data_IF_945175944238
#
_entry.id   IF_945175944238
#
_cell.length_a   1.000
_cell.length_b   1.000
_cell.length_c   1.000
_cell.angle_alpha   90.00
_cell.angle_beta   90.00
_cell.angle_gamma   90.00
#
_symmetry.space_group_name_H-M   'P 1'
#
loop_
_entity.id
_entity.type
_entity.pdbx_description
1 polymer ?
#
# COMPACT_ATOMS: atom_id res chain seq x y z
N UNK A 1 -50.25 -19.53 40.41
CA UNK A 1 -49.56 -18.97 39.20
C UNK A 1 -48.18 -19.05 39.28
N UNK A 2 -47.26 -19.96 38.80
CA UNK A 2 -45.96 -20.05 38.64
C UNK A 2 -45.44 -19.36 37.10
N UNK A 3 -44.55 -18.44 37.28
CA UNK A 3 -44.07 -18.11 36.27
C UNK A 3 -42.40 -18.56 35.69
N UNK A 4 -42.62 -19.28 35.01
CA UNK A 4 -41.22 -20.02 34.17
C UNK A 4 -40.19 -18.88 33.56
N UNK A 5 -38.96 -18.52 33.92
CA UNK A 5 -38.26 -18.03 33.75
C UNK A 5 -37.62 -18.29 32.65
N UNK A 6 -37.61 -17.96 31.24
CA UNK A 6 -36.81 -18.78 30.20
C UNK A 6 -35.72 -17.85 30.12
N UNK A 7 -34.65 -18.51 30.40
CA UNK A 7 -33.39 -18.44 30.48
C UNK A 7 -32.91 -17.85 28.40
N UNK A 8 -32.43 -16.83 27.94
CA UNK A 8 -32.01 -16.54 26.74
C UNK A 8 -30.58 -16.56 26.68
N UNK A 9 -29.93 -17.62 26.23
CA UNK A 9 -28.82 -17.93 26.05
C UNK A 9 -28.89 -17.27 24.21
N UNK A 10 -27.40 -15.76 25.08
CA UNK A 10 -27.38 -15.40 23.82
C UNK A 10 -26.77 -16.16 22.80
N UNK A 11 -27.03 -16.14 21.54
CA UNK A 11 -26.27 -16.82 20.61
C UNK A 11 -24.79 -16.23 20.58
N UNK A 12 -23.94 -16.33 20.54
CA UNK A 12 -22.35 -16.04 20.67
C UNK A 12 -22.09 -16.16 19.02
N UNK A 13 -22.08 -14.83 18.47
CA UNK A 13 -22.01 -14.25 17.46
C UNK A 13 -20.30 -15.01 17.67
N UNK A 14 -20.02 -16.31 16.44
CA UNK A 14 -19.03 -16.67 16.02
C UNK A 14 -18.13 -15.85 15.26
N UNK A 15 -17.46 -15.26 15.97
CA UNK A 15 -15.93 -14.60 15.06
C UNK A 15 -15.37 -15.48 14.00
N UNK A 16 -16.04 -15.54 12.69
CA UNK A 16 -15.24 -16.28 11.69
C UNK A 16 -14.33 -15.37 11.40
N UNK A 17 -13.01 -15.89 11.95
CA UNK A 17 -11.38 -15.91 11.29
C UNK A 17 -11.51 -16.86 10.00
N UNK A 18 -11.52 -15.79 8.84
CA UNK A 18 -11.76 -16.91 8.15
C UNK A 18 -10.46 -17.28 7.81
N UNK A 19 -10.28 -18.55 8.28
CA UNK A 19 -9.24 -19.14 7.34
C UNK A 19 -8.98 -19.47 6.01
N UNK A 20 -9.20 -18.46 5.14
CA UNK A 20 -8.95 -18.42 3.80
C UNK A 20 -7.56 -19.28 3.64
N UNK A 21 -7.20 -20.43 2.80
CA UNK A 21 -6.31 -21.03 2.62
C UNK A 21 -5.39 -19.91 1.85
N UNK A 22 -3.96 -19.62 2.09
CA UNK A 22 -3.31 -18.48 1.59
C UNK A 22 -3.26 -19.07 0.42
N UNK A 23 -3.39 -18.12 -1.10
CA UNK A 23 -3.03 -18.33 -1.93
C UNK A 23 -0.94 -19.05 -2.57
N UNK A 24 -1.35 -20.13 -3.29
CA UNK A 24 0.05 -20.53 -3.74
C UNK A 24 1.06 -19.33 -4.30
N UNK A 25 1.85 -19.15 -3.87
CA UNK A 25 3.21 -17.62 -4.09
C UNK A 25 3.25 -17.89 -5.47
N UNK A 26 3.52 -16.20 -6.07
CA UNK A 26 3.39 -16.28 -7.58
C UNK A 26 5.04 -16.26 -7.03
N UNK A 27 5.86 -17.28 -7.85
CA UNK A 27 7.65 -17.68 -7.81
C UNK A 27 8.29 -16.50 -9.11
N UNK A 28 7.60 -15.95 -9.99
CA UNK A 28 7.93 -15.01 -10.67
C UNK A 28 6.94 -13.39 -10.83
N UNK A 29 7.05 -12.53 -10.10
CA UNK A 29 5.31 -12.02 -10.25
C UNK A 29 6.15 -10.91 -11.35
N UNK A 30 5.56 -10.07 -12.00
CA UNK A 30 5.81 -9.59 -12.84
C UNK A 30 5.75 -8.30 -12.00
N UNK A 31 6.70 -7.41 -12.27
CA UNK A 31 7.25 -6.56 -11.84
C UNK A 31 6.49 -4.86 -13.05
N UNK A 32 5.40 -4.19 -12.54
CA UNK A 32 4.61 -3.38 -12.82
C UNK A 32 5.47 -2.15 -13.02
N UNK A 33 6.21 -1.84 -11.60
CA UNK A 33 6.59 -0.56 -11.44
C UNK A 33 8.20 -0.67 -11.34
N UNK A 34 9.00 0.26 -11.94
CA UNK A 34 10.52 0.63 -11.23
C UNK A 34 10.68 1.99 -11.71
N UNK A 35 10.53 3.38 -11.36
CA UNK A 35 10.30 4.44 -11.50
C UNK A 35 10.90 5.21 -10.50
N UNK A 36 10.53 6.64 -10.63
CA UNK A 36 10.96 7.01 -9.26
C UNK A 36 9.20 7.94 -9.31
N UNK A 37 8.27 7.66 -7.84
CA UNK A 37 7.14 8.23 -8.36
C UNK A 37 7.27 9.39 -7.36
N UNK A 38 6.96 10.93 -8.04
CA UNK A 38 6.47 11.67 -7.73
C UNK A 38 5.17 12.98 -7.81
N UNK A 39 4.47 13.42 -7.61
CA UNK A 39 3.40 14.10 -7.76
C UNK A 39 2.32 13.24 -8.58
N UNK A 40 2.27 12.18 -8.02
CA UNK A 40 1.22 10.94 -8.23
C UNK A 40 1.48 10.29 -9.74
N UNK A 41 2.59 10.44 -10.20
CA UNK A 41 3.36 10.22 -11.76
C UNK A 41 4.40 9.61 -11.40
N UNK A 42 4.83 8.71 -12.88
CA UNK A 42 6.24 7.78 -12.63
C UNK A 42 7.44 8.48 -13.63
N UNK A 43 8.45 8.57 -12.87
CA UNK A 43 9.09 9.59 -13.82
C UNK A 43 10.57 8.61 -13.87
N UNK A 44 11.77 8.76 -14.93
CA UNK A 44 13.21 8.11 -15.14
C UNK A 44 13.74 9.53 -13.87
N UNK A 45 14.69 8.68 -13.96
CA UNK A 45 15.98 9.41 -12.97
C UNK A 45 16.20 10.64 -13.89
N UNK A 46 16.49 11.31 -13.86
CA UNK A 46 17.35 13.12 -13.64
C UNK A 46 18.54 12.55 -14.19
N UNK A 47 19.27 11.53 -13.69
CA UNK A 47 20.58 11.25 -13.87
C UNK A 47 20.80 10.04 -14.91
N UNK A 48 19.31 9.09 -15.30
CA UNK A 48 19.42 8.16 -16.24
C UNK A 48 19.98 7.44 -15.25
N UNK A 49 20.47 6.96 -14.33
CA UNK A 49 21.07 5.90 -13.82
C UNK A 49 20.20 5.15 -12.89
N UNK A 50 19.99 3.52 -13.76
CA UNK A 50 19.18 2.21 -12.73
C UNK A 50 20.61 2.07 -11.70
N UNK A 51 19.77 1.27 -11.40
CA UNK A 51 20.62 -0.32 -10.58
C UNK A 51 19.40 -1.55 -10.47
N UNK A 52 20.57 -2.70 -10.39
CA UNK A 52 20.06 -4.11 -10.25
C UNK A 52 19.67 -4.05 -8.89
N UNK A 53 18.38 -4.98 -8.82
CA UNK A 53 17.91 -5.48 -7.52
C UNK A 53 17.67 -6.85 -7.98
N UNK A 54 18.56 -7.82 -6.47
CA UNK A 54 18.87 -8.86 -6.93
C UNK A 54 17.72 -9.69 -6.05
N UNK A 55 17.94 -11.20 -6.58
CA UNK A 55 17.08 -12.30 -5.32
C UNK A 55 17.90 -12.36 -4.87
N UNK A 56 17.97 -12.11 -3.68
CA UNK A 56 18.93 -13.31 -2.65
C UNK A 56 18.85 -14.97 -2.62
N UNK A 57 18.49 -15.37 -3.17
CA UNK A 57 17.93 -16.62 -2.83
C UNK A 57 18.71 -17.88 -4.11
N UNK A 58 18.66 -17.14 -5.04
CA UNK A 58 19.77 -17.72 -6.15
C UNK A 58 21.04 -16.67 -7.11
N UNK A 59 20.70 -15.51 -6.63
CA UNK A 59 21.79 -14.26 -7.15
C UNK A 59 21.47 -13.57 -8.32
N UNK A 60 20.02 -14.17 -8.97
CA UNK A 60 19.91 -13.37 -10.50
C UNK A 60 19.14 -11.87 -10.13
N UNK A 61 19.59 -11.39 -11.39
CA UNK A 61 18.69 -9.48 -11.37
C UNK A 61 17.23 -9.99 -11.14
N UNK A 62 16.41 -9.42 -10.28
CA UNK A 62 14.70 -9.30 -10.62
C UNK A 62 14.54 -8.48 -11.48
N UNK A 63 15.09 -6.84 -11.60
CA UNK A 63 15.05 -5.70 -12.43
C UNK A 63 15.86 -4.53 -12.44
N UNK A 64 15.63 -3.85 -12.81
CA UNK A 64 16.69 -2.26 -12.53
C UNK A 64 15.50 -1.43 -12.38
N UNK A 65 15.74 -1.01 -11.42
CA UNK A 65 15.09 0.07 -10.60
C UNK A 65 15.83 1.72 -11.11
N UNK A 66 15.03 2.63 -11.61
CA UNK A 66 15.34 4.33 -11.34
C UNK A 66 16.48 4.35 -10.10
N UNK A 67 18.25 5.26 -10.69
CA UNK A 67 18.75 5.34 -9.17
C UNK A 67 18.14 7.07 -9.24
N UNK A 68 17.53 7.24 -7.88
CA UNK A 68 17.30 8.91 -7.67
C UNK A 68 18.68 9.43 -7.47
N UNK A 69 18.88 10.57 -7.70
CA UNK A 69 19.72 11.44 -7.58
C UNK A 69 19.51 12.70 -7.37
N UNK A 70 20.22 13.42 -6.31
CA UNK A 70 19.64 15.13 -6.09
C UNK A 70 18.87 16.05 -6.46
N UNK A 71 18.63 16.11 -7.58
CA UNK A 71 17.96 16.42 -8.64
C UNK A 71 16.25 15.96 -8.49
N UNK A 72 15.98 14.73 -8.44
CA UNK A 72 15.21 13.73 -8.39
C UNK A 72 14.89 14.11 -6.81
N UNK A 73 15.25 14.12 -5.76
CA UNK A 73 15.20 14.44 -4.47
C UNK A 73 14.44 15.67 -4.04
N UNK A 74 15.16 16.82 -5.29
CA UNK A 74 14.76 18.15 -4.72
C UNK A 74 13.67 18.02 -5.50
N UNK A 75 13.04 17.82 -6.58
CA UNK A 75 11.81 17.92 -7.21
C UNK A 75 10.95 17.40 -6.04
N UNK A 76 11.39 15.75 -5.69
CA UNK A 76 10.17 15.28 -4.96
C UNK A 76 9.77 15.96 -3.51
N UNK A 77 10.76 16.58 -3.04
CA UNK A 77 10.66 17.97 -1.95
C UNK A 77 9.56 19.40 -2.56
N UNK A 78 9.97 19.98 -3.59
CA UNK A 78 9.21 20.50 -3.99
C UNK A 78 7.82 20.41 -4.04
N UNK A 79 7.79 19.01 -4.40
CA UNK A 79 5.77 18.64 -4.71
C UNK A 79 5.12 18.23 -3.62
N UNK A 80 5.82 18.03 -2.52
CA UNK A 80 5.78 17.81 -1.13
C UNK A 80 5.23 18.75 -0.45
N UNK A 81 6.33 20.04 -0.39
CA UNK A 81 6.17 20.91 0.00
C UNK A 81 4.60 21.79 -0.78
N UNK A 82 4.42 21.78 -2.23
CA UNK A 82 3.19 21.94 -2.36
C UNK A 82 2.30 21.68 -2.34
N UNK A 83 2.16 20.15 -2.13
CA UNK A 83 0.94 19.27 -1.47
C UNK A 83 0.72 19.92 -0.07
N UNK A 84 1.84 20.35 0.46
CA UNK A 84 1.71 21.29 2.56
C UNK A 84 1.32 22.39 2.12
N UNK A 85 1.11 23.21 1.51
CA UNK A 85 0.68 24.71 1.40
C UNK A 85 -0.18 24.98 2.17
N UNK A 86 -0.59 26.02 2.91
CA UNK A 86 -1.55 25.90 3.46
C UNK A 86 -3.24 26.94 2.53
N UNK A 87 -3.66 26.11 2.64
CA UNK A 87 -5.04 26.19 1.54
C UNK A 87 -5.26 25.33 0.41
N UNK A 88 -3.96 24.07 0.39
CA UNK A 88 -3.85 23.01 -0.29
C UNK A 88 -4.95 22.11 -0.11
N UNK A 89 -5.56 20.96 -0.60
CA UNK A 89 -6.52 19.93 -0.95
C UNK A 89 -6.05 19.39 0.10
N UNK A 90 -5.13 18.77 0.64
CA UNK A 90 -4.28 17.61 1.37
C UNK A 90 -4.26 18.56 3.35
N UNK A 91 -4.04 19.97 2.93
CA UNK A 91 -4.21 20.91 4.50
C UNK A 91 -5.63 20.62 4.89
N UNK A 92 -6.48 21.12 3.70
CA UNK A 92 -8.01 21.36 4.05
C UNK A 92 -8.77 20.26 4.34
N UNK A 93 -8.19 19.11 4.09
CA UNK A 93 -9.11 17.57 4.09
C UNK A 93 -9.39 17.48 5.39
N UNK A 94 -10.63 16.99 6.02
CA UNK A 94 -11.09 16.64 6.87
C UNK A 94 -10.21 15.12 7.69
N UNK A 95 -9.93 15.19 9.10
CA UNK A 95 -8.64 14.28 9.49
C UNK A 95 -9.77 12.85 9.19
N UNK A 96 -11.44 12.68 9.56
CA UNK A 96 -12.39 11.78 8.71
C UNK A 96 -11.88 11.51 7.53
N UNK A 97 -11.64 12.16 6.31
CA UNK A 97 -11.72 11.54 5.57
C UNK A 97 -9.99 11.19 5.14
N UNK A 98 -9.09 11.75 5.47
CA UNK A 98 -7.49 10.60 5.92
C UNK A 98 -7.52 9.55 5.92
N UNK A 99 -8.21 9.71 7.17
CA UNK A 99 -8.67 8.25 7.66
C UNK A 99 -9.65 7.59 6.61
N UNK A 100 -10.03 7.66 5.99
CA UNK A 100 -10.56 6.87 5.07
C UNK A 100 -10.40 6.35 3.64
N UNK A 101 -9.31 7.56 3.06
CA UNK A 101 -8.52 7.16 2.26
C UNK A 101 -7.60 6.10 2.19
N UNK A 102 -6.82 5.88 4.14
CA UNK A 102 -5.92 4.81 4.65
C UNK A 102 -6.94 3.71 4.71
N UNK A 103 -7.90 3.88 4.64
CA UNK A 103 -8.36 2.36 4.85
C UNK A 103 -8.75 1.81 3.23
N UNK A 104 -9.07 2.92 2.51
CA UNK A 104 -9.01 2.26 1.17
C UNK A 104 -7.74 1.69 0.35
N UNK A 105 -6.57 2.43 1.27
CA UNK A 105 -5.70 2.15 0.65
C UNK A 105 -4.90 0.56 1.06
N UNK A 106 -5.52 -0.05 2.30
CA UNK A 106 -5.56 -1.27 3.00
C UNK A 106 -6.48 -1.96 2.33
N UNK A 107 -7.60 -1.76 1.79
CA UNK A 107 -8.87 -2.57 0.81
C UNK A 107 -7.85 -3.21 -0.38
N UNK A 108 -7.41 -2.08 -0.65
CA UNK A 108 -6.65 -2.04 -1.84
C UNK A 108 -5.49 -3.09 -1.83
N UNK A 109 -4.54 -2.79 -1.11
CA UNK A 109 -3.46 -4.03 -0.39
C UNK A 109 -4.14 -5.36 -0.09
N UNK A 110 -5.29 -5.69 0.48
CA UNK A 110 -5.73 -6.51 0.74
C UNK A 110 -6.20 -7.45 -0.70
N UNK A 111 -6.66 -7.03 -1.61
CA UNK A 111 -6.91 -6.90 -2.91
C UNK A 111 -5.90 -7.75 -3.54
N UNK A 112 -4.87 -6.96 -3.39
CA UNK A 112 -3.59 -7.50 -4.41
C UNK A 112 -2.49 -7.97 -3.33
N UNK A 113 -3.02 -8.64 -2.26
CA UNK A 113 -2.32 -9.16 -1.21
C UNK A 113 -1.36 -10.37 -1.90
N UNK A 114 -1.97 -11.39 -2.67
CA UNK A 114 -1.01 -12.46 -3.03
C UNK A 114 -0.03 -12.07 -4.11
N UNK A 115 0.16 -10.76 -4.66
CA UNK A 115 1.21 -10.04 -5.57
C UNK A 115 2.16 -9.83 -4.79
N UNK A 116 1.94 -8.97 -3.93
CA UNK A 116 2.65 -8.19 -2.39
C UNK A 116 3.28 -9.68 -1.73
N UNK A 117 2.86 -10.06 -1.24
CA UNK A 117 2.97 -11.60 -0.04
C UNK A 117 4.60 -12.31 -0.52
#
# INVERSE_FOLDING_TARGET
>A
MLRTVRSAINKVSKCNYSAQALPPPEVQPKILYSGIFINNEWYRSKSGETFDTINPANGEVITEVQKGARPDVDAAVDAAHDAFKLGSPWRRMDASQRGRLLYTLADLIERDAAYIA
#
